data_IF_057615207258
#
_entry.id   IF_057615207258
#
_cell.length_a   1.000
_cell.length_b   1.000
_cell.length_c   1.000
_cell.angle_alpha   90.00
_cell.angle_beta   90.00
_cell.angle_gamma   90.00
#
_symmetry.space_group_name_H-M   'P 1'
#
loop_
_entity.id
_entity.type
_entity.pdbx_description
1 polymer ?
#
# COMPACT_ATOMS: atom_id res chain seq x y z
N UNK A 1 14.41 -9.66 -3.62
CA UNK A 1 14.60 -8.62 -4.32
C UNK A 1 15.66 -7.55 -3.60
N UNK A 2 16.68 -7.34 -3.88
CA UNK A 2 17.18 -6.18 -3.35
C UNK A 2 16.87 -4.98 -4.70
N UNK A 3 16.89 -3.73 -4.08
CA UNK A 3 17.08 -1.97 -4.48
C UNK A 3 18.01 -1.79 -5.44
N UNK A 4 18.29 -1.49 -5.94
CA UNK A 4 19.58 -0.96 -6.48
C UNK A 4 19.39 0.77 -5.37
N UNK A 5 20.02 0.84 -4.87
CA UNK A 5 21.16 2.22 -4.72
C UNK A 5 20.52 3.62 -5.57
N UNK A 6 19.08 4.02 -6.11
CA UNK A 6 18.67 4.82 -6.99
C UNK A 6 16.70 4.76 -7.11
N UNK A 7 16.29 3.69 -6.71
CA UNK A 7 14.47 3.92 -7.03
C UNK A 7 14.37 4.62 -5.83
N UNK A 8 14.03 5.80 -6.08
CA UNK A 8 13.00 6.61 -4.84
C UNK A 8 11.69 5.83 -5.07
N UNK A 9 11.11 5.60 -3.90
CA UNK A 9 9.68 5.05 -3.87
C UNK A 9 9.36 6.31 -3.28
N UNK A 10 8.16 6.25 -4.06
CA UNK A 10 7.33 7.52 -3.60
C UNK A 10 6.75 6.71 -1.88
N UNK A 11 6.98 7.18 -1.20
CA UNK A 11 6.89 6.74 0.39
C UNK A 11 5.94 7.61 0.90
N UNK A 12 4.19 7.50 1.69
CA UNK A 12 3.72 8.03 2.33
C UNK A 12 4.08 7.86 3.48
N UNK A 13 4.31 9.03 4.50
CA UNK A 13 4.80 8.63 6.19
C UNK A 13 3.33 8.08 6.51
N UNK A 14 3.58 6.98 7.31
CA UNK A 14 2.04 6.96 8.42
C UNK A 14 2.97 6.51 10.05
N UNK A 15 1.91 6.82 10.72
CA UNK A 15 2.18 6.83 12.44
C UNK A 15 1.47 5.32 12.64
N UNK A 16 1.72 4.98 13.54
CA UNK A 16 1.28 3.68 13.98
C UNK A 16 1.45 3.84 15.40
N UNK A 17 0.93 2.65 16.47
CA UNK A 17 1.20 2.52 17.64
C UNK A 17 1.47 1.19 17.41
N UNK A 18 3.04 0.65 18.44
CA UNK A 18 2.97 -0.48 18.68
C UNK A 18 3.72 -0.84 20.22
N UNK A 19 3.56 -1.54 21.15
CA UNK A 19 4.15 -2.44 22.33
C UNK A 19 5.24 -2.41 21.69
N UNK A 20 5.85 -2.16 23.39
CA UNK A 20 7.24 -2.27 23.67
C UNK A 20 8.02 -3.52 23.10
N UNK A 21 7.55 -4.92 23.21
CA UNK A 21 7.43 -6.02 22.87
C UNK A 21 7.56 -6.64 21.05
N UNK A 22 6.97 -5.90 20.45
CA UNK A 22 6.33 -5.83 19.16
C UNK A 22 7.97 -4.88 18.71
N UNK A 23 7.51 -3.36 19.21
CA UNK A 23 9.44 -2.68 19.11
C UNK A 23 10.69 -3.54 19.09
N UNK A 24 10.66 -3.77 19.95
CA UNK A 24 11.89 -4.87 20.36
C UNK A 24 12.36 -5.51 19.28
N UNK A 25 11.28 -6.73 19.14
CA UNK A 25 11.71 -7.69 18.03
C UNK A 25 11.79 -7.55 16.51
N UNK A 26 10.95 -5.89 16.41
CA UNK A 26 11.31 -5.35 14.94
C UNK A 26 12.51 -4.94 15.02
N UNK A 27 12.87 -4.30 15.88
CA UNK A 27 14.54 -3.34 15.59
C UNK A 27 15.85 -5.19 15.47
N UNK A 28 15.10 -6.00 16.35
CA UNK A 28 16.03 -7.08 16.24
C UNK A 28 16.03 -7.59 15.10
N UNK A 29 15.12 -7.76 14.27
CA UNK A 29 14.88 -7.97 13.13
C UNK A 29 15.72 -7.53 11.68
N UNK A 30 15.51 -5.89 11.98
CA UNK A 30 16.38 -5.30 11.02
C UNK A 30 17.29 -5.03 10.77
N UNK A 31 18.17 -5.21 12.21
CA UNK A 31 19.32 -5.25 12.64
C UNK A 31 20.06 -6.82 11.98
N UNK A 32 19.17 -7.69 12.06
CA UNK A 32 19.48 -9.06 11.70
C UNK A 32 19.49 -9.35 10.06
N UNK A 33 18.63 -8.78 9.13
CA UNK A 33 18.61 -8.75 8.07
C UNK A 33 19.32 -7.28 7.49
N UNK A 34 20.23 -6.71 8.14
CA UNK A 34 20.64 -5.53 7.62
C UNK A 34 20.02 -4.29 6.71
N UNK A 35 18.25 -4.47 7.31
CA UNK A 35 17.64 -3.79 6.31
C UNK A 35 16.73 -2.62 7.36
N UNK A 36 16.01 -1.67 6.78
CA UNK A 36 15.62 -0.85 7.93
C UNK A 36 14.20 -1.29 8.29
N UNK A 37 13.84 -0.94 9.65
CA UNK A 37 12.34 -0.99 10.05
C UNK A 37 11.41 -1.04 9.32
N UNK A 38 10.73 -0.24 8.75
CA UNK A 38 10.07 0.57 7.89
C UNK A 38 9.83 -0.44 6.20
N UNK A 39 11.20 -1.33 5.90
CA UNK A 39 11.27 -2.32 5.33
C UNK A 39 10.70 -3.54 5.34
N UNK A 40 10.77 -3.92 6.46
CA UNK A 40 10.08 -5.41 6.93
C UNK A 40 8.64 -5.04 7.45
N UNK A 41 8.12 -3.73 7.90
CA UNK A 41 6.86 -3.39 7.97
C UNK A 41 6.32 -2.80 6.74
N UNK A 42 6.99 -3.01 5.80
CA UNK A 42 5.83 -2.57 4.56
C UNK A 42 5.93 -4.31 3.58
N UNK A 43 6.91 -5.23 3.66
CA UNK A 43 6.96 -6.48 3.29
C UNK A 43 5.81 -6.98 4.37
N UNK A 44 5.88 -7.16 5.38
CA UNK A 44 5.29 -7.88 6.58
C UNK A 44 3.49 -7.56 5.68
N UNK A 45 3.05 -6.65 5.37
CA UNK A 45 1.77 -5.56 5.43
C UNK A 45 1.26 -6.09 3.88
N UNK A 46 2.02 -5.78 3.22
CA UNK A 46 1.97 -6.57 1.44
C UNK A 46 1.60 -8.03 1.78
N UNK A 47 2.63 -8.54 2.06
CA UNK A 47 2.48 -10.52 2.17
C UNK A 47 0.95 -10.40 2.88
N UNK A 48 0.56 -9.76 4.39
CA UNK A 48 -0.73 -9.87 4.95
C UNK A 48 -1.88 -9.50 4.27
N UNK A 49 -1.69 -8.53 3.07
CA UNK A 49 -2.80 -7.79 2.59
C UNK A 49 -2.85 -9.10 1.20
N UNK A 50 -2.09 -9.39 0.63
CA UNK A 50 -2.49 -10.50 0.01
C UNK A 50 -2.44 -11.33 0.02
N UNK A 51 -2.77 -12.26 1.41
CA UNK A 51 -3.29 -13.45 2.29
C UNK A 51 -4.38 -13.18 2.22
N UNK A 52 -5.14 -12.00 2.78
CA UNK A 52 -5.92 -11.48 3.24
C UNK A 52 -7.13 -11.53 1.75
N UNK A 53 -6.66 -11.56 0.25
CA UNK A 53 -7.06 -10.87 -0.68
C UNK A 53 -7.56 -11.99 -0.76
N UNK A 54 -6.85 -13.25 -0.71
CA UNK A 54 -6.66 -14.66 -1.36
C UNK A 54 -8.13 -15.15 0.06
N UNK A 55 -7.83 -15.19 1.08
CA UNK A 55 -8.49 -15.61 1.89
C UNK A 55 -10.09 -14.93 1.84
N UNK A 56 -10.50 -13.63 1.50
CA UNK A 56 -11.77 -12.95 1.14
C UNK A 56 -12.86 -14.04 0.09
N UNK A 57 -11.85 -14.72 -0.79
CA UNK A 57 -12.78 -15.29 -1.91
C UNK A 57 -12.33 -14.09 -2.88
N UNK A 58 -11.74 -15.00 -3.88
CA UNK A 58 -11.42 -14.20 -5.92
C UNK A 58 -12.50 -13.37 -5.57
N UNK A 59 -12.32 -11.87 -4.99
CA UNK A 59 -13.00 -10.59 -5.51
C UNK A 59 -12.16 -10.00 -6.36
N UNK A 60 -12.82 -10.20 -7.66
CA UNK A 60 -12.04 -9.74 -8.78
C UNK A 60 -11.86 -8.17 -8.58
N UNK A 61 -12.62 -7.56 -7.66
CA UNK A 61 -12.77 -6.18 -8.11
C UNK A 61 -11.57 -5.58 -7.19
N UNK A 62 -10.91 -6.23 -6.19
CA UNK A 62 -9.97 -6.46 -5.08
C UNK A 62 -8.62 -6.17 -6.05
N UNK A 63 -8.76 -6.98 -6.72
CA UNK A 63 -7.34 -7.08 -7.55
C UNK A 63 -7.25 -5.55 -8.28
N UNK A 64 -8.55 -5.07 -8.54
CA UNK A 64 -8.60 -3.39 -9.12
C UNK A 64 -8.03 -2.78 -8.77
N UNK A 65 -7.61 -2.71 -7.21
CA UNK A 65 -7.42 -1.63 -6.48
C UNK A 65 -5.44 -1.66 -6.70
N UNK A 66 -5.84 -0.07 -7.07
CA UNK A 66 -4.30 0.37 -7.37
C UNK A 66 -3.68 -0.59 -8.89
N UNK A 67 -4.19 -0.77 -9.69
CA UNK A 67 -4.09 -0.89 -11.31
C UNK A 67 -4.29 0.66 -11.94
N UNK A 68 -5.36 1.02 -11.26
CA UNK A 68 -5.57 2.77 -12.22
C UNK A 68 -5.74 3.65 -11.32
N UNK A 69 -4.84 4.42 -11.57
CA UNK A 69 -5.12 6.07 -11.19
C UNK A 69 -6.70 6.74 -11.29
N UNK A 70 -6.99 7.75 -10.51
CA UNK A 70 -8.30 8.30 -10.62
C UNK A 70 -8.00 9.66 -10.18
N UNK A 71 -9.63 10.92 -10.37
CA UNK A 71 -9.79 11.01 -9.83
C UNK A 71 -10.91 11.16 -8.03
N UNK A 72 -10.58 11.36 -7.51
CA UNK A 72 -11.39 11.19 -5.98
C UNK A 72 -12.77 11.66 -6.26
N UNK A 73 -13.15 12.60 -7.06
CA UNK A 73 -14.61 12.91 -7.21
C UNK A 73 -15.20 12.39 -8.69
N UNK A 74 -14.79 11.35 -9.21
CA UNK A 74 -14.76 11.08 -10.67
C UNK A 74 -15.87 9.80 -10.58
N UNK A 75 -16.25 9.79 -9.52
CA UNK A 75 -17.57 8.81 -9.56
C UNK A 75 -19.03 10.12 -9.79
N UNK A 76 -18.36 11.14 -9.23
CA UNK A 76 -20.20 12.04 -9.48
C UNK A 76 -19.65 13.11 -10.39
N UNK A 77 -18.29 13.29 -11.35
CA UNK A 77 -18.45 14.42 -12.13
C UNK A 77 -17.64 13.55 -13.25
N UNK A 78 -18.17 12.19 -13.58
CA UNK A 78 -17.55 11.31 -14.55
C UNK A 78 -18.11 12.23 -16.03
N UNK A 79 -19.05 12.71 -16.18
CA UNK A 79 -19.65 13.11 -17.55
C UNK A 79 -19.24 14.39 -17.65
N UNK A 80 -18.16 15.16 -16.74
CA UNK A 80 -17.20 16.41 -16.94
C UNK A 80 -16.43 16.07 -17.18
N UNK A 81 -15.83 14.57 -16.65
CA UNK A 81 -14.34 14.43 -17.45
C UNK A 81 -14.46 13.42 -18.49
N UNK A 82 -15.64 12.60 -18.87
CA UNK A 82 -15.79 12.25 -20.00
C UNK A 82 -15.59 12.93 -21.10
N UNK A 83 -16.89 13.71 -21.08
CA UNK A 83 -18.15 14.40 -22.36
C UNK A 83 -17.25 16.38 -22.18
N UNK A 84 -17.05 16.74 -20.92
CA UNK A 84 -16.44 18.07 -20.88
C UNK A 84 -18.03 19.04 -20.63
N UNK A 85 -19.00 18.06 -20.17
CA UNK A 85 -20.12 18.94 -19.67
C UNK A 85 -21.01 18.06 -18.79
N UNK A 86 -21.60 19.21 -17.92
CA UNK A 86 -22.50 19.26 -16.84
C UNK A 86 -23.81 18.40 -16.98
N UNK A 87 -24.50 17.38 -16.54
CA UNK A 87 -25.77 16.57 -16.47
C UNK A 87 -26.76 17.74 -16.70
N UNK A 88 -27.23 18.13 -17.87
CA UNK A 88 -28.39 18.58 -17.85
C UNK A 88 -29.98 18.38 -17.03
#
# INVERSE_FOLDING_TARGET
>A
MMYSAGEVLDVIRKQIYLDERTQAMLRKAAVVRGVSESEIIRESLREYLRKSAVDAGDNPLLELIGLADGREDASEHHDVYLYGKDKD
#
